data_IF_494030840803
#
_entry.id   IF_494030840803
#
_cell.length_a   1.000
_cell.length_b   1.000
_cell.length_c   1.000
_cell.angle_alpha   90.00
_cell.angle_beta   90.00
_cell.angle_gamma   90.00
#
_symmetry.space_group_name_H-M   'P 1'
#
loop_
_entity.id
_entity.type
_entity.pdbx_description
1 polymer ?
#
# COMPACT_ATOMS: atom_id res chain seq x y z
N UNK A 1 -6.98 -17.48 9.49
CA UNK A 1 -6.25 -16.51 8.40
C UNK A 1 -7.59 -16.20 7.33
N UNK A 2 -8.02 -15.23 6.62
CA UNK A 2 -8.83 -14.46 5.80
C UNK A 2 -7.87 -14.82 4.65
N UNK A 3 -8.57 -15.67 3.35
CA UNK A 3 -8.01 -15.93 2.25
C UNK A 3 -8.18 -14.38 1.41
N UNK A 4 -6.59 -13.62 1.47
CA UNK A 4 -6.21 -12.84 0.56
C UNK A 4 -7.17 -12.83 -1.12
N UNK A 5 -7.39 -12.06 -1.82
CA UNK A 5 -7.99 -12.26 -3.41
C UNK A 5 -6.55 -12.44 -3.83
N UNK A 6 -6.25 -13.21 -4.91
CA UNK A 6 -5.47 -13.96 -5.08
C UNK A 6 -5.69 -13.82 -7.25
N UNK A 7 -4.79 -12.85 -8.08
CA UNK A 7 -4.86 -13.62 -9.67
C UNK A 7 -3.87 -13.10 -9.91
N UNK A 8 -3.62 -13.50 -11.29
CA UNK A 8 -2.08 -12.82 -12.52
C UNK A 8 -0.98 -12.83 -11.61
N UNK A 9 -0.53 -13.83 -10.73
CA UNK A 9 0.95 -14.21 -9.80
C UNK A 9 0.65 -12.96 -8.65
N UNK A 10 -0.73 -12.00 -8.19
CA UNK A 10 -0.40 -10.94 -7.15
C UNK A 10 -1.27 -11.37 -6.23
N UNK A 11 -1.71 -10.69 -5.11
CA UNK A 11 -2.28 -10.88 -3.90
C UNK A 11 -3.08 -9.13 -4.02
N UNK A 12 -4.12 -9.16 -3.95
CA UNK A 12 -5.09 -8.02 -4.05
C UNK A 12 -4.87 -7.87 -1.94
N UNK A 13 -4.93 -6.29 -1.57
CA UNK A 13 -4.91 -5.32 -0.65
C UNK A 13 -6.15 -4.51 -1.04
N UNK A 14 -7.12 -4.63 0.47
CA UNK A 14 -7.91 -2.96 0.03
C UNK A 14 -6.94 -2.09 0.23
N UNK A 15 -7.31 -1.13 -0.41
CA UNK A 15 -6.62 0.08 -0.10
C UNK A 15 -7.10 0.83 0.86
N UNK A 16 -6.30 1.39 2.03
CA UNK A 16 -6.32 2.24 3.51
C UNK A 16 -7.13 3.32 3.00
N UNK A 17 -7.34 4.25 2.32
CA UNK A 17 -8.33 5.40 2.06
C UNK A 17 -9.60 5.10 1.66
N UNK A 18 -10.98 5.15 2.60
CA UNK A 18 -12.10 4.37 1.45
C UNK A 18 -12.42 5.31 0.56
N UNK A 19 -13.01 4.49 -0.67
CA UNK A 19 -13.60 4.85 -1.62
C UNK A 19 -12.43 4.49 -3.03
N UNK A 20 -11.26 4.48 -2.77
CA UNK A 20 -10.42 4.09 -3.67
C UNK A 20 -10.83 2.18 -3.64
N UNK A 21 -9.87 1.99 -4.78
CA UNK A 21 -9.69 0.31 -4.96
C UNK A 21 -8.69 -0.45 -4.86
N UNK A 22 -7.90 -1.06 -4.79
CA UNK A 22 -7.43 -2.27 -4.64
C UNK A 22 -5.97 -2.30 -4.42
N UNK A 23 -5.33 -1.86 -4.11
CA UNK A 23 -3.59 -2.51 -3.70
C UNK A 23 -2.98 -3.52 -4.65
N UNK A 24 -2.08 -3.88 -5.46
CA UNK A 24 -1.93 -5.42 -6.00
C UNK A 24 -0.88 -5.20 -5.48
N UNK A 25 0.20 -6.78 -5.80
CA UNK A 25 1.14 -6.90 -5.42
C UNK A 25 1.84 -8.01 -4.37
N UNK A 26 2.63 -8.32 -3.84
CA UNK A 26 3.43 -9.27 -3.32
C UNK A 26 3.76 -8.68 -1.60
N UNK A 27 3.54 -9.44 -0.82
CA UNK A 27 4.14 -9.16 0.74
C UNK A 27 4.74 -10.28 0.66
N UNK A 28 5.80 -10.06 1.61
CA UNK A 28 7.12 -10.91 1.51
C UNK A 28 6.72 -11.81 3.38
N UNK A 29 7.07 -12.83 3.54
CA UNK A 29 7.68 -13.07 5.00
C UNK A 29 8.63 -12.24 5.69
N UNK A 30 8.72 -12.00 6.83
CA UNK A 30 9.45 -11.03 7.64
C UNK A 30 8.95 -9.91 7.66
N UNK A 31 7.82 -9.17 6.32
CA UNK A 31 7.48 -7.86 6.56
C UNK A 31 7.42 -6.91 5.30
N UNK A 32 8.83 -7.73 4.72
CA UNK A 32 9.04 -6.74 3.25
C UNK A 32 8.03 -7.02 2.42
N UNK A 33 7.67 -6.11 1.41
CA UNK A 33 6.49 -6.00 1.30
C UNK A 33 6.49 -5.27 0.05
N UNK A 34 5.98 -5.56 -1.70
CA UNK A 34 5.82 -4.49 -2.76
C UNK A 34 4.35 -4.35 -3.04
N UNK A 35 4.15 -2.96 -3.03
CA UNK A 35 2.28 -3.27 -3.86
C UNK A 35 2.48 -1.92 -4.26
N UNK A 36 1.22 -2.41 -5.17
CA UNK A 36 1.19 -0.65 -6.41
C UNK A 36 0.01 -0.41 -6.12
N UNK A 37 -0.43 0.73 -6.42
CA UNK A 37 -1.87 1.92 -6.36
C UNK A 37 -1.86 2.12 -8.14
N UNK A 38 -2.72 1.57 -9.23
CA UNK A 38 -3.05 1.80 -10.41
C UNK A 38 -3.93 2.98 -10.23
N UNK A 39 -4.83 3.53 -9.37
CA UNK A 39 -5.30 4.64 -9.78
C UNK A 39 -4.72 5.61 -9.31
N UNK A 40 -3.55 5.90 -8.43
CA UNK A 40 -2.60 7.18 -8.10
C UNK A 40 -1.23 6.68 -9.00
N UNK A 41 -1.15 5.88 -9.72
CA UNK A 41 0.19 5.66 -10.15
C UNK A 41 1.41 5.47 -9.35
N UNK A 42 1.05 4.54 -8.13
CA UNK A 42 2.66 4.52 -7.14
C UNK A 42 2.80 3.39 -6.86
N UNK A 43 4.09 3.29 -6.67
CA UNK A 43 4.60 2.18 -5.86
C UNK A 43 5.31 1.92 -4.76
N UNK A 44 4.60 1.09 -3.79
CA UNK A 44 5.78 1.45 -2.32
C UNK A 44 5.60 -0.12 -2.48
N UNK A 45 7.40 0.24 -1.92
CA UNK A 45 8.21 -0.96 -2.03
C UNK A 45 8.96 -0.63 -0.61
N UNK A 46 8.43 -1.96 0.26
CA UNK A 46 9.20 -1.73 1.80
C UNK A 46 10.45 -2.98 2.12
N UNK A 47 11.35 -2.79 2.32
CA UNK A 47 12.50 -3.89 2.14
C UNK A 47 13.38 -3.50 3.47
N UNK A 48 13.04 -4.78 4.28
CA UNK A 48 13.66 -4.70 6.00
C UNK A 48 14.61 -6.45 6.06
N UNK A 49 15.40 -5.96 6.69
CA UNK A 49 16.28 -7.43 7.60
C UNK A 49 15.83 -7.70 8.64
N UNK A 50 14.90 -6.73 10.11
CA UNK A 50 13.84 -7.46 10.70
C UNK A 50 13.21 -7.87 10.68
N UNK A 51 13.46 -9.71 10.84
CA UNK A 51 12.33 -10.33 10.55
C UNK A 51 10.75 -10.23 11.54
N UNK A 52 10.10 -9.93 10.68
CA UNK A 52 8.68 -9.80 12.21
C UNK A 52 7.43 -11.00 11.63
N UNK A 53 6.51 -11.13 12.71
CA UNK A 53 5.77 -12.35 12.44
C UNK A 53 4.63 -11.55 11.93
N UNK A 54 4.91 -11.58 10.72
CA UNK A 54 3.81 -11.49 9.75
C UNK A 54 3.80 -10.58 8.46
N UNK A 55 2.82 -10.57 7.76
CA UNK A 55 3.41 -9.97 6.00
C UNK A 55 2.20 -9.06 6.03
N UNK A 56 2.54 -8.40 4.84
CA UNK A 56 1.68 -7.05 4.39
C UNK A 56 1.58 -6.14 5.02
N UNK A 57 0.20 -5.98 5.35
CA UNK A 57 -1.04 -5.44 6.37
C UNK A 57 -0.37 -5.73 7.73
N UNK A 58 -0.11 -6.83 8.11
CA UNK A 58 -0.20 -7.52 9.35
C UNK A 58 1.48 -6.45 10.16
N UNK A 59 2.45 -6.81 8.99
CA UNK A 59 3.02 -5.80 9.34
C UNK A 59 3.01 -4.01 9.83
N UNK A 60 3.13 -3.45 11.34
CA UNK A 60 3.03 -2.71 11.53
C UNK A 60 3.55 -1.53 10.65
N UNK A 61 5.00 -1.95 10.93
CA UNK A 61 5.82 -0.86 10.05
C UNK A 61 5.37 -0.44 8.79
N UNK A 62 5.23 -1.30 7.70
CA UNK A 62 4.39 -1.52 6.40
C UNK A 62 3.64 -0.44 6.74
N UNK A 63 2.39 -1.18 6.99
CA UNK A 63 1.47 -1.22 7.21
C UNK A 63 1.55 1.26 7.80
N UNK A 64 1.98 1.95 8.79
CA UNK A 64 2.48 3.29 8.89
C UNK A 64 2.79 3.68 7.77
N UNK A 65 3.96 2.92 7.54
CA UNK A 65 4.90 3.89 6.15
C UNK A 65 3.74 4.12 4.84
N UNK A 66 2.80 2.93 4.58
CA UNK A 66 1.86 2.79 3.64
C UNK A 66 1.05 4.19 3.84
N UNK A 67 0.40 4.07 4.56
CA UNK A 67 -0.68 5.11 5.29
C UNK A 67 -0.29 6.45 5.15
N UNK A 68 1.37 6.74 5.52
CA UNK A 68 2.13 8.48 5.34
C UNK A 68 2.10 8.31 3.88
N UNK A 69 2.17 7.65 2.94
CA UNK A 69 2.62 7.83 2.04
C UNK A 69 1.16 8.34 0.53
N UNK A 70 0.18 7.23 1.09
CA UNK A 70 -1.40 7.83 0.63
C UNK A 70 -1.86 9.07 1.33
N UNK A 71 -1.58 9.80 2.45
CA UNK A 71 -1.91 10.83 3.14
C UNK A 71 -0.71 12.03 2.51
N UNK A 72 0.41 12.02 2.08
CA UNK A 72 1.30 13.04 1.48
C UNK A 72 0.06 12.82 0.24
N UNK A 73 0.41 12.10 -1.09
CA UNK A 73 -0.32 12.00 -1.95
C UNK A 73 -1.14 12.62 -2.14
N UNK A 74 -2.50 12.67 -1.13
CA UNK A 74 -4.09 13.42 -1.04
C UNK A 74 -3.38 14.93 -1.10
N UNK A 75 -2.35 15.24 0.06
CA UNK A 75 -2.26 16.35 0.30
C UNK A 75 -1.89 17.31 -0.70
N UNK A 76 -1.00 16.72 -1.71
CA UNK A 76 -0.37 16.77 -2.95
C UNK A 76 -1.35 17.14 -3.50
N UNK A 77 -2.50 16.42 -4.10
CA UNK A 77 -3.45 16.38 -5.38
C UNK A 77 -4.46 17.73 -4.54
N UNK A 78 -4.68 17.61 -3.53
CA UNK A 78 -5.46 19.12 -3.06
C UNK A 78 -4.90 20.28 -3.33
N UNK A 79 -3.70 20.49 -2.76
CA UNK A 79 -2.79 21.78 -2.95
C UNK A 79 -2.71 22.15 -4.93
N UNK A 80 -2.96 21.08 -5.63
CA UNK A 80 -2.26 20.86 -7.02
C UNK A 80 -3.96 21.63 -7.41
N UNK A 81 -5.00 21.45 -7.22
CA UNK A 81 -6.29 21.84 -7.52
C UNK A 81 -6.81 22.97 -7.09
N UNK A 82 -5.84 23.28 -5.51
CA UNK A 82 -6.17 24.60 -5.21
C UNK A 82 -5.03 25.47 -5.85
N UNK A 83 -4.68 25.88 -5.94
CA UNK A 83 -2.87 26.21 -7.23
C UNK A 83 -3.61 26.44 -8.96
N UNK A 84 -4.48 25.50 -9.40
CA UNK A 84 -5.56 25.97 -11.00
C UNK A 84 -6.46 26.94 -11.23
N UNK A 85 -7.15 26.62 -9.70
CA UNK A 85 -8.22 28.14 -9.54
C UNK A 85 -7.73 29.36 -9.34
#
# INVERSE_FOLDING_TARGET
MTPLPKGHGFLYERHPTPGKQWLVGHPGYGGSTVMMDLEDDVVIAYVTNGLKTGMGELTRTYRYLRNAVFECLEKTKVAKEENLC
#
